data_IF_702992615375
#
_entry.id   IF_702992615375
#
_cell.length_a   1.000
_cell.length_b   1.000
_cell.length_c   1.000
_cell.angle_alpha   90.00
_cell.angle_beta   90.00
_cell.angle_gamma   90.00
#
_symmetry.space_group_name_H-M   'P 1'
#
loop_
_entity.id
_entity.type
_entity.pdbx_description
1 polymer ?
#
# COMPACT_ATOMS: atom_id res chain seq x y z
N UNK A 1 -12.17 29.02 -25.61
CA UNK A 1 -11.55 29.38 -26.51
C UNK A 1 -11.75 28.43 -27.92
N UNK A 2 -11.46 28.97 -28.92
CA UNK A 2 -11.91 27.85 -30.09
C UNK A 2 -10.89 26.44 -30.46
N UNK A 3 -11.59 25.11 -30.49
CA UNK A 3 -11.23 24.34 -30.52
C UNK A 3 -9.43 24.47 -31.27
N UNK A 4 -9.39 25.11 -32.43
CA UNK A 4 -8.32 25.50 -32.88
C UNK A 4 -6.61 25.55 -32.45
N UNK A 5 -7.26 26.62 -30.90
CA UNK A 5 -6.09 26.66 -29.68
C UNK A 5 -5.98 25.94 -28.89
N UNK A 6 -6.61 24.63 -28.67
CA UNK A 6 -6.68 23.57 -27.66
C UNK A 6 -5.83 22.01 -28.52
N UNK A 7 -4.58 22.32 -27.96
CA UNK A 7 -4.20 20.52 -28.24
C UNK A 7 -4.69 19.74 -26.83
N UNK A 8 -5.52 18.42 -27.63
CA UNK A 8 -5.87 17.78 -26.67
C UNK A 8 -5.19 16.38 -26.33
N UNK A 9 -4.25 15.80 -26.40
CA UNK A 9 -3.26 15.10 -26.39
C UNK A 9 -4.43 13.83 -25.17
N UNK A 10 -4.27 12.39 -25.67
CA UNK A 10 -4.57 11.66 -25.03
C UNK A 10 -4.16 10.59 -24.76
N UNK A 11 -3.83 9.52 -23.67
CA UNK A 11 -3.43 8.47 -23.53
C UNK A 11 -4.70 7.56 -23.48
N UNK A 12 -4.20 6.76 -24.85
CA UNK A 12 -4.79 5.32 -24.71
C UNK A 12 -6.56 5.73 -24.46
N UNK A 13 -6.91 5.69 -25.82
CA UNK A 13 -8.63 5.56 -25.73
C UNK A 13 -9.84 4.21 -25.79
N UNK A 14 -9.30 3.71 -24.67
CA UNK A 14 -9.96 2.40 -24.64
C UNK A 14 -11.61 2.06 -24.98
N UNK A 15 -12.49 2.80 -23.95
CA UNK A 15 -13.64 3.06 -23.50
C UNK A 15 -14.38 4.07 -23.73
N UNK A 16 -13.60 4.86 -24.13
CA UNK A 16 -14.23 6.21 -24.97
C UNK A 16 -13.19 6.86 -26.21
N UNK A 17 -13.78 7.50 -27.12
CA UNK A 17 -12.71 8.38 -28.39
C UNK A 17 -12.28 8.88 -28.04
N UNK A 18 -13.12 10.12 -26.67
CA UNK A 18 -12.37 11.39 -26.32
C UNK A 18 -11.72 11.23 -25.05
N UNK A 19 -11.82 10.58 -23.94
CA UNK A 19 -10.93 10.29 -22.87
C UNK A 19 -9.91 9.58 -23.05
N UNK A 20 -8.78 9.68 -22.72
CA UNK A 20 -7.79 8.78 -22.65
C UNK A 20 -7.85 8.36 -21.26
N UNK A 21 -7.31 7.02 -20.83
CA UNK A 21 -7.52 6.36 -19.50
C UNK A 21 -5.90 6.26 -19.03
N UNK A 22 -5.36 7.14 -17.61
CA UNK A 22 -4.09 7.61 -17.42
C UNK A 22 -3.63 6.23 -16.61
N UNK A 23 -1.96 5.80 -16.67
CA UNK A 23 -1.57 4.69 -16.13
C UNK A 23 -1.80 4.73 -14.97
N UNK A 24 -1.74 5.38 -13.75
CA UNK A 24 -2.55 5.84 -12.58
C UNK A 24 -3.49 4.80 -12.55
N UNK A 25 -4.63 4.62 -13.01
CA UNK A 25 -5.93 4.44 -13.36
C UNK A 25 -5.57 2.71 -13.02
N UNK A 26 -4.69 2.10 -13.93
CA UNK A 26 -4.13 0.50 -14.12
C UNK A 26 -3.31 -0.08 -12.69
N UNK A 27 -2.80 1.32 -12.10
CA UNK A 27 -1.90 0.66 -10.98
C UNK A 27 -2.95 1.25 -10.01
N UNK A 28 -3.63 1.44 -9.62
CA UNK A 28 -4.48 2.23 -8.60
C UNK A 28 -5.11 0.74 -7.86
N UNK A 29 -5.63 -0.39 -7.70
CA UNK A 29 -5.59 -1.08 -7.12
C UNK A 29 -3.96 -1.62 -6.49
N UNK A 30 -3.05 -1.45 -7.20
CA UNK A 30 -1.63 -2.06 -6.58
C UNK A 30 -1.25 -0.93 -5.69
N UNK A 31 -1.47 0.53 -5.78
CA UNK A 31 -1.08 1.77 -5.18
C UNK A 31 -2.16 1.30 -3.61
N UNK A 32 -3.49 1.46 -3.89
CA UNK A 32 -4.27 1.25 -2.88
C UNK A 32 -3.95 0.39 -1.94
N UNK A 33 -3.68 -0.97 -2.01
CA UNK A 33 -3.02 -2.05 -1.37
C UNK A 33 -1.58 -1.86 -0.82
N UNK A 34 -0.69 -0.91 -1.45
CA UNK A 34 0.55 -0.37 -0.97
C UNK A 34 0.37 0.29 0.40
N UNK A 35 -0.64 1.29 0.55
CA UNK A 35 -1.17 2.12 1.06
C UNK A 35 -1.65 1.76 2.44
N UNK A 36 -2.17 0.64 2.20
CA UNK A 36 -3.01 -0.39 2.73
C UNK A 36 -1.93 -1.18 4.30
N UNK A 37 -0.83 -1.05 3.22
CA UNK A 37 0.42 -2.46 3.68
C UNK A 37 0.90 -1.26 4.94
N UNK A 38 1.13 -0.07 4.02
CA UNK A 38 1.85 0.60 5.24
C UNK A 38 1.10 1.45 6.39
N UNK A 39 -0.34 1.87 6.38
CA UNK A 39 -0.55 1.75 7.38
C UNK A 39 -1.53 1.30 8.46
N UNK A 40 -1.00 0.05 7.66
CA UNK A 40 -1.08 -0.89 8.82
C UNK A 40 -0.04 -1.63 9.68
N UNK A 41 0.93 -1.07 8.61
CA UNK A 41 2.60 -1.48 9.07
C UNK A 41 2.12 0.03 10.67
N UNK A 42 2.32 0.77 10.15
CA UNK A 42 2.83 2.26 11.19
C UNK A 42 1.39 2.22 12.28
N UNK A 43 -0.04 1.19 12.00
CA UNK A 43 -0.78 1.03 13.16
C UNK A 43 -0.30 -0.11 14.25
N UNK A 44 0.60 -1.32 13.82
CA UNK A 44 0.71 -1.94 14.50
C UNK A 44 2.35 -1.55 15.34
N UNK A 45 3.18 -0.95 14.63
CA UNK A 45 4.01 -0.74 15.56
C UNK A 45 3.70 0.92 16.49
N UNK A 46 2.41 1.33 16.12
CA UNK A 46 2.47 2.77 16.56
C UNK A 46 1.82 1.91 18.17
N UNK A 47 1.34 0.27 18.06
CA UNK A 47 0.41 -0.26 18.97
C UNK A 47 1.47 -1.18 19.55
N UNK A 48 2.70 -0.95 19.37
CA UNK A 48 3.95 -2.00 20.31
C UNK A 48 4.01 -3.29 20.05
N UNK A 49 3.66 -3.76 18.17
CA UNK A 49 3.59 -4.55 17.53
C UNK A 49 2.46 -6.09 18.14
N UNK A 50 1.42 -5.35 19.58
CA UNK A 50 0.71 -6.32 19.97
C UNK A 50 -0.27 -6.02 19.09
N UNK A 51 -1.00 -7.67 18.31
CA UNK A 51 -1.93 -8.02 17.71
C UNK A 51 -3.09 -8.02 18.72
N UNK A 52 -4.48 -7.38 17.87
CA UNK A 52 -5.58 -7.43 18.76
C UNK A 52 -5.58 -8.76 19.06
N UNK A 53 -5.72 -8.80 20.55
CA UNK A 53 -6.65 -10.29 21.13
C UNK A 53 -8.13 -10.36 21.45
N UNK A 54 -8.53 -11.55 21.69
CA UNK A 54 -9.72 -11.69 22.01
C UNK A 54 -9.86 -12.08 23.41
N UNK A 55 -10.79 -11.21 24.57
CA UNK A 55 -11.31 -11.61 26.10
C UNK A 55 -11.89 -12.69 26.15
N UNK A 56 -11.77 -14.00 26.56
CA UNK A 56 -12.54 -14.85 27.05
C UNK A 56 -13.15 -14.74 27.82
N UNK A 57 -14.45 -14.46 28.53
CA UNK A 57 -15.50 -14.51 29.94
C UNK A 57 -15.55 -16.04 30.22
N UNK A 58 -15.69 -16.53 31.14
CA UNK A 58 -16.25 -17.85 31.14
C UNK A 58 -17.74 -17.34 31.82
N UNK A 59 -18.59 -17.92 31.17
CA UNK A 59 -20.54 -17.71 31.65
C UNK A 59 -21.52 -16.67 30.51
N UNK A 60 -22.08 -15.93 31.09
CA UNK A 60 -23.12 -15.06 30.18
C UNK A 60 -23.07 -14.01 30.52
N UNK A 61 -22.71 -13.31 30.09
CA UNK A 61 -22.40 -11.46 30.40
C UNK A 61 -23.55 -10.67 29.32
N UNK A 62 -24.05 -9.35 30.48
CA UNK A 62 -25.20 -8.96 29.93
C UNK A 62 -24.37 -7.90 29.22
N UNK A 63 -25.48 -7.23 27.40
CA UNK A 63 -24.53 -6.33 26.59
C UNK A 63 -23.91 -5.16 27.55
N UNK A 64 -24.89 -4.59 28.46
CA UNK A 64 -23.79 -3.87 29.41
C UNK A 64 -22.94 -3.82 29.30
N UNK A 65 -22.83 -5.03 30.65
CA UNK A 65 -21.17 -5.23 31.17
C UNK A 65 -20.36 -5.24 30.04
N UNK A 66 -20.71 -5.86 29.33
CA UNK A 66 -19.94 -6.45 28.16
C UNK A 66 -19.09 -4.83 26.99
N UNK A 67 -20.17 -3.78 27.17
CA UNK A 67 -19.81 -2.68 26.32
C UNK A 67 -19.07 -1.76 27.61
N UNK A 68 -19.30 -2.32 28.99
CA UNK A 68 -18.04 -1.29 29.86
C UNK A 68 -17.01 -2.00 30.04
N UNK A 69 -16.86 -3.43 29.80
CA UNK A 69 -15.64 -3.79 29.82
C UNK A 69 -14.63 -3.57 28.48
N UNK A 70 -15.35 -3.57 27.19
CA UNK A 70 -14.80 -2.51 25.84
C UNK A 70 -14.38 -1.57 26.26
N UNK A 71 -15.29 -0.78 26.88
CA UNK A 71 -14.67 1.02 26.76
C UNK A 71 -13.58 1.03 27.85
N UNK A 72 -13.89 0.10 28.78
CA UNK A 72 -12.23 0.03 30.19
C UNK A 72 -11.28 -0.12 29.77
N UNK A 73 -11.39 -1.29 28.74
CA UNK A 73 -10.04 -1.90 28.02
C UNK A 73 -9.12 -1.36 26.82
N UNK A 74 -10.75 -0.40 25.89
CA UNK A 74 -10.09 0.88 24.98
C UNK A 74 -9.18 1.91 26.17
N UNK A 75 -9.69 2.45 26.70
CA UNK A 75 -9.46 3.25 27.45
C UNK A 75 -8.14 3.11 28.25
N UNK A 76 -7.77 1.87 28.67
CA UNK A 76 -6.32 1.20 29.72
C UNK A 76 -5.64 0.80 28.82
N UNK A 77 -6.27 0.30 27.72
CA UNK A 77 -4.54 -0.32 26.83
C UNK A 77 -4.17 -0.27 25.76
N UNK A 78 -5.11 0.63 25.00
CA UNK A 78 -5.00 1.00 23.77
C UNK A 78 -4.35 2.81 23.60
N UNK A 79 -3.66 3.06 22.51
CA UNK A 79 -2.83 4.10 22.21
C UNK A 79 -1.49 4.56 23.27
N UNK A 80 -1.37 5.57 23.99
CA UNK A 80 -0.46 5.80 24.90
C UNK A 80 -0.09 4.91 25.90
N UNK A 81 -1.58 4.44 26.21
CA UNK A 81 -1.51 3.24 27.18
C UNK A 81 -1.39 1.80 26.99
N UNK A 82 -0.41 1.50 25.63
CA UNK A 82 -0.72 0.55 25.28
C UNK A 82 0.98 -0.19 26.05
N UNK A 83 0.73 -1.32 26.64
CA UNK A 83 1.66 -2.25 27.31
C UNK A 83 1.77 -2.35 28.96
N UNK A 84 0.57 -0.97 28.96
CA UNK A 84 0.23 -1.59 30.86
C UNK A 84 -0.30 -2.71 30.70
N UNK A 85 0.18 -3.23 32.04
CA UNK A 85 -0.04 -4.52 32.11
C UNK A 85 -1.46 -4.94 33.14
N UNK A 86 -2.45 -5.61 31.85
CA UNK A 86 -3.96 -6.06 31.97
C UNK A 86 -4.28 -6.56 32.85
N UNK A 87 -5.12 -6.33 34.16
CA UNK A 87 -5.50 -6.75 35.20
C UNK A 87 -7.08 -7.29 34.73
N UNK A 88 -7.62 -8.70 34.57
CA UNK A 88 -9.05 -9.21 33.86
C UNK A 88 -9.35 -9.82 35.34
N UNK A 89 -10.80 -9.13 35.45
CA UNK A 89 -11.79 -9.56 36.46
C UNK A 89 -12.56 -11.20 36.03
N UNK A 90 -12.56 -11.85 37.05
CA UNK A 90 -14.03 -12.85 36.98
C UNK A 90 -13.06 -14.15 35.84
N UNK A 91 -12.09 -14.59 36.04
CA UNK A 91 -11.18 -15.77 35.38
C UNK A 91 -11.36 -15.49 34.44
N UNK A 92 -11.69 -14.13 33.41
CA UNK A 92 -10.75 -13.32 31.78
C UNK A 92 -9.83 -13.80 31.60
N UNK A 93 -9.71 -14.39 30.34
CA UNK A 93 -8.44 -14.63 29.54
C UNK A 93 -8.26 -13.89 28.04
N UNK A 94 -6.90 -13.15 28.65
CA UNK A 94 -6.44 -12.22 27.03
C UNK A 94 -5.94 -13.68 26.43
N UNK A 95 -6.55 -13.48 25.00
CA UNK A 95 -5.94 -14.55 23.87
C UNK A 95 -5.53 -13.67 23.06
N UNK A 96 -3.88 -13.72 23.24
CA UNK A 96 -3.38 -12.74 21.73
C UNK A 96 -3.55 -13.35 20.73
N UNK A 97 -3.91 -12.68 19.43
CA UNK A 97 -4.17 -13.58 18.47
C UNK A 97 -2.50 -13.40 17.96
N UNK A 98 -1.86 -14.71 18.06
CA UNK A 98 -0.71 -14.24 17.43
C UNK A 98 -0.50 -14.12 15.90
N UNK A 99 0.22 -13.39 15.69
CA UNK A 99 0.94 -12.78 14.12
C UNK A 99 1.79 -13.25 14.35
N UNK A 100 2.36 -14.43 13.51
CA UNK A 100 3.88 -14.54 13.18
C UNK A 100 3.54 -14.97 11.80
N UNK A 101 4.05 -14.64 10.51
CA UNK A 101 5.83 -14.21 10.22
C UNK A 101 5.74 -12.57 9.01
N UNK A 102 4.80 -11.81 9.77
CA UNK A 102 4.26 -10.46 8.83
C UNK A 102 5.38 -9.82 8.23
N UNK A 103 6.43 -9.42 8.60
CA UNK A 103 7.25 -8.64 8.82
C UNK A 103 7.84 -9.10 7.59
N UNK A 104 8.44 -9.96 7.37
CA UNK A 104 9.29 -10.55 5.95
C UNK A 104 8.25 -10.41 4.83
N UNK A 105 7.23 -10.90 4.84
CA UNK A 105 5.66 -11.22 3.59
C UNK A 105 5.55 -9.51 3.32
N UNK A 106 5.45 -8.65 4.56
CA UNK A 106 4.98 -7.43 4.24
C UNK A 106 5.63 -6.54 3.63
N UNK A 107 7.36 -6.95 3.85
CA UNK A 107 8.10 -6.35 2.99
C UNK A 107 7.73 -6.87 1.02
N UNK A 108 8.22 -7.83 1.40
CA UNK A 108 7.77 -8.60 -0.17
C UNK A 108 6.84 -7.91 -0.90
N UNK A 109 5.34 -8.28 -0.26
CA UNK A 109 4.13 -7.51 -0.19
C UNK A 109 4.36 -5.72 -0.79
N UNK A 110 5.12 -4.91 -0.03
CA UNK A 110 5.16 -4.20 -0.35
C UNK A 110 6.56 -3.68 -1.95
N UNK A 111 7.29 -4.19 -1.75
CA UNK A 111 8.08 -4.63 -3.10
C UNK A 111 7.27 -5.13 -4.03
N UNK A 112 6.42 -5.89 -4.15
CA UNK A 112 5.75 -6.63 -5.54
C UNK A 112 4.44 -5.18 -5.77
N UNK A 113 3.75 -4.14 -4.70
CA UNK A 113 3.04 -3.29 -5.15
C UNK A 113 3.59 -2.13 -5.63
N UNK A 114 5.10 -1.99 -5.38
CA UNK A 114 6.13 -1.05 -5.91
C UNK A 114 6.25 -1.74 -7.61
N UNK A 115 6.61 -2.94 -7.73
CA UNK A 115 7.04 -3.12 -8.91
C UNK A 115 6.28 -3.60 -10.16
N UNK A 116 4.55 -3.52 -9.82
CA UNK A 116 3.58 -3.34 -10.19
C UNK A 116 3.40 -2.25 -11.05
N UNK A 117 3.45 -1.14 -9.79
CA UNK A 117 3.60 0.61 -10.32
C UNK A 117 4.35 0.81 -11.32
N UNK A 118 5.88 0.32 -11.26
CA UNK A 118 7.13 0.43 -12.22
C UNK A 118 6.91 -0.11 -13.73
N UNK A 119 6.13 -1.49 -13.34
CA UNK A 119 5.67 -2.01 -14.43
C UNK A 119 4.21 -0.95 -15.11
N UNK A 120 3.57 -0.59 -14.77
CA UNK A 120 2.43 0.40 -15.49
C UNK A 120 3.08 1.73 -16.13
N UNK A 121 3.95 2.39 -15.67
CA UNK A 121 4.77 3.39 -16.29
C UNK A 121 5.76 3.09 -16.80
N UNK A 122 6.35 1.88 -17.48
CA UNK A 122 7.08 1.30 -18.27
C UNK A 122 8.86 1.48 -17.84
N UNK A 123 8.70 1.96 -16.49
CA UNK A 123 10.14 2.31 -15.60
C UNK A 123 10.66 1.13 -14.80
N UNK A 124 12.02 1.00 -15.36
CA UNK A 124 12.35 0.01 -14.87
C UNK A 124 12.75 0.44 -12.98
N UNK A 125 12.34 -0.89 -12.44
CA UNK A 125 12.24 -0.78 -10.79
C UNK A 125 13.88 -0.61 -10.29
N UNK A 126 14.32 -0.80 -10.99
CA UNK A 126 15.93 -0.51 -10.70
C UNK A 126 16.51 1.31 -10.65
N UNK A 127 15.92 1.85 -11.31
CA UNK A 127 15.60 3.49 -11.72
C UNK A 127 15.04 3.98 -10.45
N UNK A 128 14.13 3.51 -9.37
CA UNK A 128 13.47 4.19 -8.81
C UNK A 128 14.20 3.26 -6.85
N UNK A 129 15.08 2.90 -7.50
CA UNK A 129 15.62 2.01 -6.42
C UNK A 129 14.58 0.86 -5.69
N UNK A 130 13.91 0.30 -6.43
CA UNK A 130 13.27 -0.80 -5.87
C UNK A 130 13.80 -1.93 -6.21
N UNK A 131 14.07 -2.19 -7.53
CA UNK A 131 15.11 -3.25 -8.39
C UNK A 131 16.24 -3.24 -7.82
N UNK A 132 17.13 -4.47 -7.80
CA UNK A 132 18.54 -4.40 -7.82
C UNK A 132 19.11 -4.03 -9.81
N UNK A 133 20.11 -3.25 -10.15
CA UNK A 133 20.61 -3.03 -11.11
C UNK A 133 21.42 -4.61 -11.59
N UNK A 134 21.22 -4.90 -12.84
CA UNK A 134 21.52 -5.87 -13.38
C UNK A 134 22.99 -5.78 -13.35
N UNK A 135 24.11 -7.21 -12.60
CA UNK A 135 25.06 -6.99 -12.24
C UNK A 135 26.36 -6.64 -13.17
N UNK A 136 25.79 -6.93 -14.58
CA UNK A 136 26.80 -7.30 -15.30
C UNK A 136 26.80 -6.30 -16.77
N UNK A 137 25.77 -5.22 -17.02
CA UNK A 137 25.72 -3.97 -17.90
C UNK A 137 25.96 -2.43 -18.08
N UNK A 138 26.47 -2.46 -18.99
CA UNK A 138 27.75 -1.01 -19.42
C UNK A 138 25.85 -0.06 -19.04
N UNK A 139 26.55 0.93 -17.92
CA UNK A 139 25.50 2.27 -17.70
C UNK A 139 24.95 2.58 -18.80
N UNK A 140 25.38 2.99 -20.20
CA UNK A 140 24.80 3.48 -21.41
C UNK A 140 23.92 2.45 -21.66
N UNK A 141 23.73 1.19 -21.94
CA UNK A 141 23.03 0.03 -22.08
C UNK A 141 21.87 0.57 -21.72
N UNK A 142 22.02 0.95 -20.37
CA UNK A 142 20.60 0.74 -19.00
C UNK A 142 20.11 1.86 -19.46
N UNK A 143 20.85 3.22 -20.06
CA UNK A 143 20.20 4.22 -20.06
C UNK A 143 19.33 3.90 -21.28
N UNK A 144 20.00 3.72 -22.44
CA UNK A 144 19.38 3.58 -24.00
C UNK A 144 18.31 2.78 -23.35
N UNK A 145 18.12 1.30 -22.66
CA UNK A 145 17.04 0.85 -22.65
C UNK A 145 15.95 1.53 -21.83
N UNK A 146 16.20 2.52 -20.60
CA UNK A 146 15.28 3.26 -20.64
C UNK A 146 14.44 4.35 -21.52
N UNK A 147 15.70 4.94 -22.21
CA UNK A 147 15.01 6.05 -23.16
C UNK A 147 14.43 5.48 -24.23
N UNK A 148 14.36 4.09 -24.91
CA UNK A 148 13.73 3.67 -26.23
C UNK A 148 12.00 2.67 -25.25
N UNK A 149 12.49 2.03 -24.13
CA UNK A 149 11.05 1.30 -23.51
C UNK A 149 10.39 2.34 -22.80
N UNK A 150 11.00 3.50 -22.03
CA UNK A 150 9.87 4.42 -21.57
C UNK A 150 9.24 5.75 -22.10
N UNK A 151 10.67 6.68 -22.53
CA UNK A 151 10.62 7.78 -22.60
C UNK A 151 10.46 8.11 -24.12
N UNK A 152 11.11 7.45 -25.25
CA UNK A 152 10.87 7.51 -26.34
C UNK A 152 9.22 7.67 -26.69
N UNK A 153 8.74 6.87 -26.82
CA UNK A 153 7.00 6.47 -27.14
C UNK A 153 6.55 7.65 -26.42
N UNK A 154 6.46 8.13 -25.16
CA UNK A 154 6.04 9.33 -24.70
C UNK A 154 5.86 10.57 -25.47
N UNK A 155 7.63 11.03 -25.64
CA UNK A 155 7.89 11.89 -26.55
C UNK A 155 7.23 11.88 -28.08
N UNK A 156 7.39 10.53 -28.78
CA UNK A 156 6.85 10.61 -30.37
C UNK A 156 5.21 10.68 -30.11
N UNK A 157 4.26 10.15 -29.10
CA UNK A 157 3.40 10.40 -29.30
C UNK A 157 3.21 12.08 -28.83
N UNK A 158 3.86 12.83 -28.21
CA UNK A 158 3.36 14.40 -27.56
C UNK A 158 3.71 14.86 -29.30
N UNK A 159 4.56 14.62 -29.99
CA UNK A 159 5.16 15.33 -30.77
C UNK A 159 4.45 14.89 -32.03
N UNK A 160 3.56 13.95 -32.41
CA UNK A 160 2.53 13.38 -33.91
C UNK A 160 1.06 14.58 -33.05
N UNK A 161 1.35 15.41 -32.09
CA UNK A 161 0.19 16.08 -31.83
C UNK A 161 0.58 17.76 -31.52
N UNK A 162 1.36 18.11 -32.09
CA UNK A 162 2.78 19.56 -32.38
C UNK A 162 2.70 20.03 -33.76
#
# INVERSE_FOLDING_TARGET
MPAREVIHDRFNCFFHPLVGLPPVYAAGLAATQGYHIQANSTSFFRNGGRPSGVIEIPGSITEENAKKLKSNWDSGYIGENAGKTAILSNGAKYNPTTFSPVDAQTVEQLKMTAEIVCSVFRVPAYKIGVGQPPSSDNVEALEQQYYSQCLQTLIESIELLL
#
